data_IF_467162571662
#
_entry.id   IF_467162571662
#
_cell.length_a   1.000
_cell.length_b   1.000
_cell.length_c   1.000
_cell.angle_alpha   90.00
_cell.angle_beta   90.00
_cell.angle_gamma   90.00
#
_symmetry.space_group_name_H-M   'P 1'
#
loop_
_entity.id
_entity.type
_entity.pdbx_description
1 polymer ?
#
# COMPACT_ATOMS: atom_id res chain seq x y z
N UNK A 1 -3.98 11.10 -56.74
CA UNK A 1 -3.70 11.19 -55.53
C UNK A 1 -4.58 11.01 -54.59
N UNK A 2 -4.23 10.03 -53.67
CA UNK A 2 -4.65 9.64 -52.51
C UNK A 2 -4.60 10.55 -50.83
N UNK A 3 -5.04 11.27 -51.10
CA UNK A 3 -5.07 11.92 -49.55
C UNK A 3 -5.76 11.19 -47.97
N UNK A 4 -4.43 11.02 -47.57
CA UNK A 4 -4.73 10.14 -46.03
C UNK A 4 -5.09 11.18 -45.17
N UNK A 5 -6.09 10.86 -44.44
CA UNK A 5 -6.55 11.72 -43.31
C UNK A 5 -5.67 10.85 -41.97
N UNK A 6 -4.95 11.84 -41.78
CA UNK A 6 -4.29 11.87 -40.21
C UNK A 6 -4.86 11.93 -39.27
N UNK A 7 -5.13 10.71 -38.59
CA UNK A 7 -6.07 11.30 -37.04
C UNK A 7 -5.08 11.78 -35.92
N UNK A 8 -5.29 12.55 -35.82
CA UNK A 8 -4.66 13.22 -34.39
C UNK A 8 -5.04 12.83 -32.95
N UNK A 9 -4.60 11.81 -32.22
CA UNK A 9 -5.32 11.37 -30.85
C UNK A 9 -4.89 12.77 -30.11
N UNK A 10 -5.93 13.19 -29.20
CA UNK A 10 -5.75 14.04 -28.03
C UNK A 10 -5.57 13.41 -27.09
N UNK A 11 -4.42 13.64 -26.42
CA UNK A 11 -3.53 13.05 -25.10
C UNK A 11 -4.58 13.59 -24.10
N UNK A 12 -5.65 12.90 -23.88
CA UNK A 12 -6.15 13.94 -22.25
C UNK A 12 -5.73 14.38 -21.42
N UNK A 13 -5.05 15.46 -21.26
CA UNK A 13 -4.79 15.29 -19.69
C UNK A 13 -4.97 14.53 -18.15
N UNK A 14 -4.19 13.72 -18.16
CA UNK A 14 -4.51 12.72 -17.23
C UNK A 14 -4.98 14.06 -15.73
N UNK A 15 -5.81 13.99 -14.63
CA UNK A 15 -6.20 14.56 -13.86
C UNK A 15 -5.26 14.07 -12.66
N UNK A 16 -4.90 15.19 -11.93
CA UNK A 16 -3.66 15.35 -11.22
C UNK A 16 -4.17 13.98 -9.74
N UNK A 17 -3.45 13.26 -9.76
CA UNK A 17 -3.49 12.41 -8.87
C UNK A 17 -3.90 12.96 -7.02
N UNK A 18 -4.71 12.72 -6.58
CA UNK A 18 -4.78 13.14 -5.01
C UNK A 18 -4.61 11.63 -3.99
N UNK A 19 -3.92 12.69 -2.88
CA UNK A 19 -3.11 12.72 -1.79
C UNK A 19 -4.24 12.51 -0.36
N UNK A 20 -4.50 11.21 0.24
CA UNK A 20 -5.11 11.63 1.33
C UNK A 20 -3.67 10.94 2.69
N UNK A 21 -3.98 11.75 3.75
CA UNK A 21 -3.13 10.97 4.53
C UNK A 21 -3.88 10.37 6.10
N UNK A 22 -3.48 9.46 6.44
CA UNK A 22 -4.00 8.76 7.91
C UNK A 22 -2.48 8.86 8.63
N UNK A 23 -2.45 9.69 9.45
CA UNK A 23 -1.89 9.28 10.95
C UNK A 23 -2.33 8.29 11.80
N UNK A 24 -1.85 7.34 12.26
CA UNK A 24 -2.44 6.44 13.08
C UNK A 24 -2.16 6.86 14.30
N UNK A 25 -2.75 6.18 15.04
CA UNK A 25 -2.51 6.37 16.23
C UNK A 25 -1.12 6.28 17.06
N UNK A 26 -1.03 6.65 18.60
CA UNK A 26 0.19 6.33 19.45
C UNK A 26 0.31 4.68 19.31
N UNK A 27 -0.74 4.08 19.48
CA UNK A 27 -0.62 2.47 19.59
C UNK A 27 -0.11 2.17 18.35
N UNK A 28 0.15 2.35 16.56
CA UNK A 28 0.76 2.16 15.88
C UNK A 28 2.04 3.19 15.65
N UNK A 29 2.40 3.72 16.27
CA UNK A 29 3.67 4.49 16.19
C UNK A 29 3.49 6.07 15.87
N UNK A 30 2.27 6.42 15.32
CA UNK A 30 2.40 7.87 14.05
C UNK A 30 2.72 7.82 12.81
N UNK A 31 2.51 6.58 12.44
CA UNK A 31 2.94 6.66 11.44
C UNK A 31 2.15 6.42 10.46
N UNK A 32 2.52 7.11 8.96
CA UNK A 32 1.77 7.92 7.60
C UNK A 32 1.23 7.05 7.09
N UNK A 33 -0.03 6.39 6.79
CA UNK A 33 -0.37 5.96 5.62
C UNK A 33 -0.98 6.60 4.74
N UNK A 34 -0.82 6.41 3.26
CA UNK A 34 -1.22 7.50 2.31
C UNK A 34 -2.14 6.95 1.23
N UNK A 35 -3.06 7.50 1.02
CA UNK A 35 -3.82 6.99 -0.48
C UNK A 35 -3.95 7.77 -1.03
N UNK A 36 -3.00 7.42 -2.43
CA UNK A 36 -3.07 8.04 -3.97
C UNK A 36 -4.20 7.57 -4.71
N UNK A 37 -5.15 8.49 -4.57
CA UNK A 37 -6.37 8.48 -5.59
C UNK A 37 -6.41 9.00 -7.26
N UNK A 38 -6.60 7.93 -8.06
CA UNK A 38 -7.01 8.45 -9.60
C UNK A 38 -8.18 8.47 -9.06
N UNK A 39 -9.00 8.48 -10.68
CA UNK A 39 -10.41 8.62 -10.66
C UNK A 39 -11.47 7.54 -10.21
N UNK A 40 -10.62 6.33 -10.84
CA UNK A 40 -11.94 5.56 -10.20
C UNK A 40 -11.12 4.42 -8.93
N UNK A 41 -9.80 4.25 -9.16
CA UNK A 41 -8.73 3.32 -8.37
C UNK A 41 -7.80 4.11 -7.69
N UNK A 42 -7.17 3.36 -6.40
CA UNK A 42 -6.47 4.11 -5.50
C UNK A 42 -5.09 3.11 -5.80
N UNK A 43 -4.14 3.66 -4.80
CA UNK A 43 -2.99 2.89 -4.19
C UNK A 43 -2.87 3.17 -2.99
N UNK A 44 -2.66 2.20 -2.07
CA UNK A 44 -2.71 2.76 -0.69
C UNK A 44 -0.91 2.59 -0.24
N UNK A 45 -0.18 3.18 0.44
CA UNK A 45 1.27 3.03 1.00
C UNK A 45 0.92 2.68 2.32
N UNK A 46 1.52 1.79 2.61
CA UNK A 46 1.61 1.09 4.35
C UNK A 46 0.28 0.60 4.29
N UNK A 47 0.57 -0.17 5.35
CA UNK A 47 -0.60 -0.78 6.89
C UNK A 47 -0.10 -0.54 8.32
N UNK A 48 -1.27 -0.15 8.64
CA UNK A 48 -0.60 -0.28 10.34
C UNK A 48 0.12 -1.07 11.24
N UNK A 49 0.42 -0.66 12.31
CA UNK A 49 1.37 -1.59 13.20
C UNK A 49 0.15 -2.10 14.08
N UNK A 50 -1.29 -1.89 14.37
CA UNK A 50 -2.61 -2.58 15.02
C UNK A 50 -3.52 -2.34 14.14
N UNK A 51 -4.39 -4.26 14.03
CA UNK A 51 -5.84 -3.79 13.54
C UNK A 51 -6.60 -2.63 14.11
N UNK A 52 -6.49 -2.09 14.93
CA UNK A 52 -7.58 -0.79 15.27
C UNK A 52 -7.17 0.08 14.40
N UNK A 53 -6.19 0.34 13.90
CA UNK A 53 -5.45 0.74 12.99
C UNK A 53 -5.53 0.45 11.56
N UNK A 54 -5.53 -0.30 11.35
CA UNK A 54 -5.88 -1.25 9.89
C UNK A 54 -7.35 -1.02 9.57
N UNK A 55 -8.35 -1.05 10.45
CA UNK A 55 -9.74 -0.69 10.16
C UNK A 55 -10.03 0.45 9.83
N UNK A 56 -9.29 1.58 10.67
CA UNK A 56 -9.49 3.03 10.22
C UNK A 56 -8.79 3.49 8.68
N UNK A 57 -8.13 2.69 8.16
CA UNK A 57 -7.71 2.42 7.12
C UNK A 57 -8.50 2.15 6.08
N UNK A 58 -9.35 0.84 6.44
CA UNK A 58 -10.19 0.33 5.97
C UNK A 58 -11.20 0.87 5.70
N UNK A 59 -11.44 1.97 6.34
CA UNK A 59 -12.57 2.84 5.86
C UNK A 59 -11.92 4.08 5.87
N UNK A 60 -10.68 4.96 5.15
CA UNK A 60 -10.50 5.70 4.32
C UNK A 60 -10.51 5.02 3.35
N UNK A 61 -10.66 4.11 2.97
CA UNK A 61 -10.54 3.35 1.77
C UNK A 61 -11.85 3.81 0.93
N UNK A 62 -12.97 2.76 1.72
CA UNK A 62 -14.17 2.74 1.60
C UNK A 62 -14.15 4.30 1.63
N UNK A 63 -14.94 5.05 2.22
CA UNK A 63 -14.97 6.96 2.29
C UNK A 63 -14.39 7.35 1.25
N UNK A 64 -13.56 6.79 0.17
CA UNK A 64 -13.02 7.32 -0.93
C UNK A 64 -13.38 7.35 -1.85
N UNK A 65 -14.61 6.01 -2.29
CA UNK A 65 -15.28 5.66 -3.21
C UNK A 65 -14.49 4.92 -4.29
N UNK A 66 -13.17 4.95 -3.95
CA UNK A 66 -12.24 3.84 -5.09
C UNK A 66 -12.19 2.14 -4.82
N UNK A 67 -11.84 2.00 -5.35
CA UNK A 67 -11.27 0.60 -6.11
C UNK A 67 -9.82 0.47 -5.72
N UNK A 68 -9.60 0.00 -4.14
CA UNK A 68 -8.38 -0.64 -4.15
C UNK A 68 -7.23 -1.55 -4.92
N UNK A 69 -6.01 -0.84 -5.74
CA UNK A 69 -6.05 -2.01 -7.00
C UNK A 69 -4.57 -2.43 -6.27
N UNK A 70 -3.84 -1.64 -5.68
CA UNK A 70 -2.51 -2.22 -4.87
C UNK A 70 -2.11 -1.64 -3.35
N UNK A 71 -1.67 -2.17 -2.82
CA UNK A 71 -0.94 -1.78 -1.63
C UNK A 71 0.47 -1.86 -1.17
N UNK A 72 1.47 -0.53 -1.52
CA UNK A 72 2.55 -0.95 -1.43
C UNK A 72 2.92 -0.81 -0.24
N UNK A 73 4.17 -1.49 0.32
CA UNK A 73 4.81 -1.66 1.42
C UNK A 73 6.09 -1.08 1.74
N UNK A 74 6.62 0.41 2.10
CA UNK A 74 7.96 0.79 2.06
C UNK A 74 8.76 0.01 2.24
N UNK A 75 8.88 -0.40 3.59
CA UNK A 75 9.91 -1.09 4.05
C UNK A 75 9.52 -2.51 5.34
N UNK A 76 10.51 -2.40 5.95
CA UNK A 76 10.47 -3.63 6.82
C UNK A 76 9.89 -3.62 8.54
N UNK A 77 9.40 -2.16 8.41
CA UNK A 77 8.88 -2.47 10.16
C UNK A 77 8.08 -2.11 10.41
N UNK A 78 7.65 -3.06 11.72
CA UNK A 78 6.38 -3.57 11.76
C UNK A 78 5.02 -2.68 11.38
N UNK A 79 5.40 -1.14 12.20
CA UNK A 79 4.48 -0.35 11.79
C UNK A 79 3.83 0.15 10.37
N UNK A 80 4.28 -0.14 9.11
CA UNK A 80 4.38 -0.27 8.05
C UNK A 80 3.53 -1.48 7.36
N UNK A 81 3.35 -2.65 7.96
CA UNK A 81 3.03 -3.57 7.19
C UNK A 81 1.84 -4.49 7.75
N UNK A 82 2.53 -4.43 9.59
CA UNK A 82 2.05 -5.88 10.45
C UNK A 82 0.58 -6.20 10.68
N UNK A 83 -0.50 -5.18 10.30
CA UNK A 83 -1.71 -5.82 10.42
C UNK A 83 -2.13 -5.52 8.73
N UNK A 84 -1.67 -5.49 8.00
CA UNK A 84 -2.13 -5.82 6.53
C UNK A 84 -2.99 -6.84 6.31
N UNK A 85 -2.98 -8.27 7.43
CA UNK A 85 -4.08 -9.26 6.95
C UNK A 85 -5.94 -8.47 7.02
N UNK A 86 -6.14 -7.29 7.59
CA UNK A 86 -6.98 -6.66 7.91
C UNK A 86 -7.35 -6.06 6.48
N UNK A 87 -6.96 -5.03 5.98
CA UNK A 87 -7.07 -4.75 4.53
C UNK A 87 -7.07 -5.36 3.38
N UNK A 88 -6.26 -6.69 3.27
CA UNK A 88 -6.39 -7.91 2.47
C UNK A 88 -7.81 -8.53 2.39
N UNK A 89 -8.14 -8.26 4.16
CA UNK A 89 -9.57 -9.47 3.88
C UNK A 89 -10.77 -8.62 3.69
N UNK A 90 -10.73 -6.89 3.96
CA UNK A 90 -11.64 -6.06 3.46
C UNK A 90 -11.47 -5.86 1.93
N UNK A 91 -10.21 -5.87 1.00
CA UNK A 91 -10.01 -5.56 -0.25
C UNK A 91 -9.37 -7.08 -1.06
N UNK A 92 -9.89 -8.20 -0.73
CA UNK A 92 -9.40 -9.33 -1.39
C UNK A 92 -8.82 -9.39 -3.28
N UNK A 93 -9.06 -8.42 -3.96
CA UNK A 93 -8.71 -8.46 -4.86
C UNK A 93 -7.32 -7.27 -5.39
N UNK A 94 -7.16 -6.88 -4.00
CA UNK A 94 -5.95 -5.60 -4.10
C UNK A 94 -4.48 -6.54 -3.99
N UNK A 95 -3.69 -6.25 -4.54
CA UNK A 95 -2.39 -6.63 -5.10
C UNK A 95 -1.74 -6.28 -3.96
N UNK A 96 -1.22 -7.08 -2.35
CA UNK A 96 0.28 -6.51 -1.58
C UNK A 96 1.12 -6.81 -2.39
N UNK A 97 2.23 -6.12 -2.76
CA UNK A 97 3.70 -5.24 -3.13
C UNK A 97 4.46 -4.86 -2.40
N UNK A 98 5.68 -4.74 -2.42
CA UNK A 98 7.02 -4.42 -2.19
C UNK A 98 7.91 -4.49 -3.09
N UNK A 99 9.26 -3.68 -2.63
CA UNK A 99 10.40 -4.10 -3.27
C UNK A 99 10.80 -5.40 -3.07
N UNK A 100 11.37 -6.56 -4.11
CA UNK A 100 11.64 -7.66 -3.70
C UNK A 100 12.89 -7.99 -2.50
N UNK A 101 13.33 -7.10 -2.55
CA UNK A 101 14.45 -6.70 -1.18
C UNK A 101 13.40 -6.53 0.15
N UNK A 102 12.70 -5.65 0.10
CA UNK A 102 11.64 -5.60 1.17
C UNK A 102 11.07 -6.57 1.56
N UNK A 103 10.42 -7.19 0.51
CA UNK A 103 9.40 -8.56 0.36
C UNK A 103 10.37 -9.59 1.28
N UNK A 104 11.69 -9.79 0.94
CA UNK A 104 12.18 -10.90 1.55
C UNK A 104 12.37 -10.40 3.08
N UNK A 105 13.07 -9.11 3.51
CA UNK A 105 13.75 -8.95 4.64
C UNK A 105 12.09 -9.04 5.54
N UNK A 106 10.85 -8.88 5.16
CA UNK A 106 9.65 -8.95 6.10
C UNK A 106 9.72 -10.17 6.19
N UNK A 107 9.41 -11.37 5.23
CA UNK A 107 9.55 -13.10 5.33
C UNK A 107 10.45 -13.15 5.99
N UNK A 108 11.86 -13.07 6.23
CA UNK A 108 12.68 -12.63 6.98
C UNK A 108 12.59 -12.18 8.44
N UNK A 109 12.47 -11.54 8.82
CA UNK A 109 12.65 -10.73 10.08
C UNK A 109 10.73 -11.00 10.70
N UNK A 110 9.93 -11.68 10.02
CA UNK A 110 8.37 -11.47 10.88
C UNK A 110 8.46 -12.18 11.77
N UNK A 111 9.04 -13.75 11.48
CA UNK A 111 9.10 -15.05 13.17
C UNK A 111 9.27 -14.05 13.90
N UNK A 112 10.34 -13.24 14.08
CA UNK A 112 10.92 -12.65 15.03
C UNK A 112 10.26 -11.21 15.62
N UNK A 113 9.39 -10.87 14.83
CA UNK A 113 8.72 -9.26 15.48
C UNK A 113 6.84 -10.14 15.78
N UNK A 114 6.99 -11.11 15.36
CA UNK A 114 5.99 -11.83 15.66
C UNK A 114 6.14 -12.16 17.19
N UNK A 115 7.26 -12.86 17.64
CA UNK A 115 7.52 -13.71 18.70
C UNK A 115 7.61 -12.39 20.06
N UNK A 116 8.30 -11.03 18.87
CA UNK A 116 8.32 -9.95 19.83
C UNK A 116 7.19 -9.03 20.63
N UNK A 117 6.14 -8.95 19.59
CA UNK A 117 5.16 -7.51 19.86
C UNK A 117 3.61 -8.43 20.15
N UNK A 118 3.53 -9.55 19.66
CA UNK A 118 2.37 -10.14 20.08
C UNK A 118 2.18 -10.21 21.49
N UNK A 119 2.89 -10.35 22.26
CA UNK A 119 3.03 -10.51 23.99
C UNK A 119 1.78 -8.87 25.02
N UNK A 120 2.39 -7.92 23.47
CA UNK A 120 2.02 -6.56 24.55
C UNK A 120 0.75 -6.04 23.68
N UNK A 121 1.03 -6.57 22.25
CA UNK A 121 -0.56 -6.23 21.51
C UNK A 121 -1.76 -6.52 21.60
N UNK A 122 -1.96 -7.75 22.11
CA UNK A 122 -3.14 -8.69 22.56
C UNK A 122 -3.64 -8.86 21.15
N UNK A 123 -5.49 -8.36 21.81
CA UNK A 123 -6.17 -8.54 20.68
C UNK A 123 -6.62 -7.77 19.40
N UNK A 124 -5.42 -6.55 19.36
CA UNK A 124 -4.72 -5.69 18.00
C UNK A 124 -3.61 -6.28 17.76
N UNK A 125 -2.78 -7.59 17.80
CA UNK A 125 -2.27 -7.99 17.11
C UNK A 125 -2.37 -8.79 15.95
N UNK A 126 -2.31 -8.71 14.97
CA UNK A 126 -2.69 -9.51 13.60
C UNK A 126 -2.47 -11.00 13.58
N UNK A 127 -3.89 -11.56 13.47
CA UNK A 127 -4.30 -13.01 13.22
C UNK A 127 -3.24 -14.32 12.23
N UNK A 128 -3.01 -13.55 11.09
CA UNK A 128 -1.96 -13.76 9.74
C UNK A 128 -1.62 -12.90 9.71
N UNK A 129 -0.42 -13.06 10.30
CA UNK A 129 0.81 -12.30 10.01
C UNK A 129 1.26 -12.82 9.07
N UNK A 130 1.94 -12.14 7.96
CA UNK A 130 2.46 -12.24 6.41
C UNK A 130 3.01 -11.33 5.83
N UNK A 131 3.29 -11.23 4.64
CA UNK A 131 4.54 -10.09 3.96
C UNK A 131 4.05 -9.78 2.55
N UNK A 132 4.28 -8.59 1.95
CA UNK A 132 3.61 -8.31 0.75
C UNK A 132 4.81 -9.36 -0.22
N UNK A 133 4.09 -9.38 -1.51
CA UNK A 133 4.29 -9.89 -2.67
C UNK A 133 6.18 -9.17 -3.11
N UNK A 134 6.65 -9.45 -3.72
CA UNK A 134 7.62 -8.78 -4.89
C UNK A 134 6.90 -8.24 -5.57
N UNK A 135 7.20 -6.51 -5.79
CA UNK A 135 7.07 -5.75 -6.81
C UNK A 135 7.48 -6.53 -8.38
N UNK A 136 6.77 -6.87 -9.79
CA UNK A 136 7.63 -6.42 -10.80
C UNK A 136 8.19 -5.14 -11.20
N UNK A 137 9.28 -5.19 -11.84
CA UNK A 137 9.80 -4.09 -12.00
C UNK A 137 9.92 -2.92 -10.97
N UNK A 138 10.22 -1.32 -10.67
CA UNK A 138 9.83 -0.96 -10.12
C UNK A 138 8.91 0.84 -10.53
N UNK A 139 7.81 -0.07 -10.83
CA UNK A 139 6.83 0.94 -11.00
C UNK A 139 5.13 0.13 -11.10
N UNK A 140 4.03 0.95 -10.15
CA UNK A 140 2.90 0.70 -10.08
C UNK A 140 1.90 1.90 -11.09
N UNK A 141 1.56 0.83 -11.85
CA UNK A 141 0.58 1.65 -12.57
C UNK A 141 -0.80 2.45 -12.10
N UNK A 142 -1.35 3.50 -11.91
CA UNK A 142 -2.15 3.79 -11.34
C UNK A 142 -3.31 4.59 -12.57
N UNK A 143 -4.32 4.17 -13.22
CA UNK A 143 -5.02 4.33 -14.63
C UNK A 143 -4.63 5.43 -15.31
N UNK A 144 -2.87 4.52 -15.79
CA UNK A 144 -1.88 5.64 -16.67
C UNK A 144 -1.14 6.23 -16.09
N UNK A 145 -1.20 6.90 -14.84
CA UNK A 145 -0.16 7.09 -14.03
C UNK A 145 0.85 6.40 -12.87
N UNK A 146 2.02 6.73 -13.85
CA UNK A 146 3.26 5.60 -13.72
C UNK A 146 3.79 6.48 -11.87
N UNK A 147 3.46 5.23 -11.06
CA UNK A 147 3.95 6.08 -9.50
C UNK A 147 5.22 4.86 -9.50
N UNK A 148 6.60 5.80 -9.48
CA UNK A 148 7.70 4.90 -9.66
C UNK A 148 8.33 4.35 -7.90
N UNK A 149 8.98 3.26 -8.05
CA UNK A 149 9.27 3.33 -6.23
C UNK A 149 10.99 3.31 -6.59
N UNK A 150 11.46 3.70 -5.58
CA UNK A 150 12.45 4.59 -5.90
C UNK A 150 13.48 4.09 -4.66
N UNK A 151 14.56 3.01 -5.45
CA UNK A 151 15.65 2.11 -4.58
C UNK A 151 14.79 1.12 -3.84
N UNK A 152 15.52 -0.27 -3.38
CA UNK A 152 14.83 -0.79 -2.37
C UNK A 152 14.14 -0.66 -1.22
N UNK A 153 14.74 0.22 -0.62
CA UNK A 153 14.20 0.89 0.73
C UNK A 153 13.83 2.34 0.68
N UNK A 154 13.36 3.04 1.58
CA UNK A 154 12.98 4.30 1.63
C UNK A 154 12.22 4.55 3.06
N UNK A 155 12.77 5.10 4.20
CA UNK A 155 12.10 5.08 5.35
C UNK A 155 13.53 4.95 6.69
N UNK A 156 13.12 5.28 7.93
CA UNK A 156 13.57 4.84 9.13
C UNK A 156 14.44 3.15 8.87
N UNK A 157 15.66 3.13 9.18
CA UNK A 157 16.41 1.74 9.29
C UNK A 157 17.49 2.27 10.51
#
# INVERSE_FOLDING_TARGET
MAAGTAFIASSAIAKPLEVEILRTSEASLYSNIALIKGEKKAVLVDAPFTRADAHRVVAMVLDSGKELETVFITHDHPDHFFAMEVIMNAFPNAKVVAHPTVAADIWKSLPAKVKRWFPVMGANAPRTPTAPQPLDGDTIMLEGNELKVIGPTQGDH
#
